data_IF_697278464760
#
_entry.id   IF_697278464760
#
_cell.length_a   1.000
_cell.length_b   1.000
_cell.length_c   1.000
_cell.angle_alpha   90.00
_cell.angle_beta   90.00
_cell.angle_gamma   90.00
#
_symmetry.space_group_name_H-M   'P 1'
#
loop_
_entity.id
_entity.type
_entity.pdbx_description
1 polymer ?
#
# COMPACT_ATOMS: atom_id res chain seq x y z
N UNK A 1 -14.15 15.62 13.62
CA UNK A 1 -13.86 16.84 13.39
C UNK A 1 -15.26 17.16 12.56
N UNK A 2 -16.43 16.57 12.04
CA UNK A 2 -17.46 17.10 11.08
C UNK A 2 -18.80 16.71 12.04
N UNK A 3 -18.73 16.35 13.17
CA UNK A 3 -19.98 15.79 13.78
C UNK A 3 -20.73 16.50 13.92
N UNK A 4 -20.15 17.99 13.72
CA UNK A 4 -21.79 18.92 13.87
C UNK A 4 -22.35 19.16 12.45
N UNK A 5 -22.05 18.71 11.60
CA UNK A 5 -22.48 18.55 9.95
C UNK A 5 -23.50 17.45 9.45
N UNK A 6 -22.99 16.57 10.14
CA UNK A 6 -23.16 15.02 9.76
C UNK A 6 -23.55 14.22 11.02
N UNK A 7 -24.80 14.44 11.65
CA UNK A 7 -25.03 13.22 12.35
C UNK A 7 -24.27 11.58 12.57
N UNK A 8 -24.28 10.97 11.27
CA UNK A 8 -24.21 9.80 11.35
C UNK A 8 -22.51 9.66 11.26
N UNK A 9 -22.43 9.36 12.70
CA UNK A 9 -21.04 8.62 13.20
C UNK A 9 -20.20 7.94 12.26
N UNK A 10 -20.49 6.75 11.47
CA UNK A 10 -20.42 6.36 9.93
C UNK A 10 -19.73 7.10 9.21
N UNK A 11 -20.80 7.55 8.64
CA UNK A 11 -20.16 8.65 7.14
C UNK A 11 -19.42 9.56 7.89
N UNK A 12 -20.04 10.19 8.85
CA UNK A 12 -18.37 11.30 9.43
C UNK A 12 -17.15 10.52 9.66
N UNK A 13 -16.72 9.67 10.32
CA UNK A 13 -15.67 9.24 9.86
C UNK A 13 -14.88 9.02 8.79
N UNK A 14 -15.58 8.22 7.23
CA UNK A 14 -15.39 7.72 6.33
C UNK A 14 -14.92 9.17 5.45
N UNK A 15 -15.58 10.44 5.98
CA UNK A 15 -15.64 11.60 4.87
C UNK A 15 -13.90 11.94 5.38
N UNK A 16 -13.70 12.12 7.09
CA UNK A 16 -12.82 12.27 7.23
C UNK A 16 -11.26 11.21 7.32
N UNK A 17 -11.55 10.59 6.86
CA UNK A 17 -10.47 9.43 6.44
C UNK A 17 -10.40 9.66 4.90
N UNK A 18 -11.71 9.70 3.74
CA UNK A 18 -11.33 10.13 2.70
C UNK A 18 -10.64 11.63 2.61
N UNK A 19 -10.74 12.55 3.14
CA UNK A 19 -10.56 13.78 3.27
C UNK A 19 -8.72 13.60 3.24
N UNK A 20 -8.25 13.07 4.35
CA UNK A 20 -6.95 13.15 4.56
C UNK A 20 -6.59 11.87 3.76
N UNK A 21 -6.86 10.94 3.39
CA UNK A 21 -6.47 10.22 1.96
C UNK A 21 -5.89 10.57 1.04
N UNK A 22 -6.87 11.85 0.65
CA UNK A 22 -6.89 12.28 -0.82
C UNK A 22 -5.67 13.33 -0.85
N UNK A 23 -5.60 14.05 0.36
CA UNK A 23 -4.79 15.27 0.84
C UNK A 23 -3.36 14.28 0.67
N UNK A 24 -3.07 13.21 1.13
CA UNK A 24 -1.87 12.46 1.06
C UNK A 24 -1.59 12.30 -0.09
N UNK A 25 -2.79 11.44 -1.18
CA UNK A 25 -2.39 10.80 -2.20
C UNK A 25 -2.25 11.86 -2.95
N UNK A 26 -2.59 13.06 -3.06
CA UNK A 26 -2.57 14.17 -3.82
C UNK A 26 -0.81 14.30 -3.66
N UNK A 27 -0.18 14.65 -2.63
CA UNK A 27 0.76 15.45 -2.33
C UNK A 27 2.10 13.78 -2.62
N UNK A 28 1.90 13.00 -2.80
CA UNK A 28 2.45 11.69 -3.43
C UNK A 28 2.21 11.72 -4.14
N UNK A 29 1.42 11.50 -5.40
CA UNK A 29 1.64 11.90 -6.65
C UNK A 29 2.32 12.54 -7.43
N UNK A 30 2.24 13.61 -6.93
CA UNK A 30 3.44 15.24 -7.53
C UNK A 30 4.61 14.58 -7.68
N UNK A 31 4.92 13.76 -6.07
CA UNK A 31 6.73 13.17 -5.61
C UNK A 31 6.75 11.93 -6.57
N UNK A 32 5.99 11.32 -6.66
CA UNK A 32 6.22 9.95 -7.68
C UNK A 32 6.63 10.51 -9.00
N UNK A 33 5.66 11.53 -9.22
CA UNK A 33 5.67 11.79 -11.30
C UNK A 33 7.44 12.23 -10.94
N UNK A 34 7.69 13.10 -10.52
CA UNK A 34 8.82 13.81 -10.11
C UNK A 34 9.92 12.76 -10.15
N UNK A 35 9.71 11.35 -9.56
CA UNK A 35 10.72 10.21 -9.31
C UNK A 35 10.79 9.31 -10.80
N UNK A 36 9.82 9.68 -11.35
CA UNK A 36 9.56 9.21 -13.28
C UNK A 36 9.38 7.79 -12.45
N UNK A 37 8.85 6.88 -11.55
CA UNK A 37 8.55 5.52 -11.01
C UNK A 37 7.10 5.18 -10.94
N UNK A 38 6.41 4.88 -12.34
CA UNK A 38 5.16 5.18 -12.50
C UNK A 38 4.13 3.86 -11.56
N UNK A 39 5.24 2.82 -11.18
CA UNK A 39 4.56 1.47 -10.71
C UNK A 39 4.78 1.64 -9.23
N UNK A 40 5.40 2.63 -8.70
CA UNK A 40 5.45 2.47 -7.39
C UNK A 40 3.99 2.52 -5.99
N UNK A 41 3.14 3.47 -6.92
CA UNK A 41 1.22 3.53 -6.36
C UNK A 41 1.03 1.57 -6.42
N UNK A 42 0.85 1.37 -7.50
CA UNK A 42 -0.27 0.11 -7.59
C UNK A 42 0.75 -0.93 -6.60
N UNK A 43 1.78 -1.17 -6.95
CA UNK A 43 2.73 -2.32 -6.07
C UNK A 43 2.62 -2.12 -5.01
N UNK A 44 2.72 -0.83 -3.95
CA UNK A 44 2.67 -0.45 -2.58
C UNK A 44 1.66 -0.86 -2.06
N UNK A 45 0.31 -0.74 -2.72
CA UNK A 45 -1.08 -0.81 -2.71
C UNK A 45 -1.13 -2.35 -1.90
N UNK A 46 -1.01 -2.89 -3.11
CA UNK A 46 -0.76 -4.60 -3.24
C UNK A 46 0.32 -5.26 -2.22
N UNK A 47 1.53 -4.87 -2.04
CA UNK A 47 2.34 -5.01 -0.86
C UNK A 47 1.36 -5.11 0.47
N UNK A 48 0.76 -3.77 0.74
CA UNK A 48 -0.46 -3.48 1.81
C UNK A 48 -1.32 -4.49 2.37
N UNK A 49 -1.58 -4.72 1.36
CA UNK A 49 -2.87 -5.59 1.01
C UNK A 49 -2.46 -6.97 1.26
N UNK A 50 -1.08 -7.64 0.45
CA UNK A 50 -0.66 -8.40 1.03
C UNK A 50 -0.09 -9.07 2.34
N UNK A 51 0.38 -7.77 2.88
CA UNK A 51 0.80 -7.49 4.46
C UNK A 51 -0.95 -7.83 5.49
N UNK A 52 -1.48 -7.14 4.85
CA UNK A 52 -2.83 -7.11 5.87
C UNK A 52 -3.37 -8.54 5.60
N UNK A 53 -3.17 -9.59 4.38
CA UNK A 53 -3.97 -10.65 4.20
C UNK A 53 -3.13 -11.26 5.49
N UNK A 54 -2.15 -11.68 5.34
CA UNK A 54 -0.78 -12.34 5.85
C UNK A 54 -1.48 -11.76 7.54
N UNK A 55 -1.31 -11.21 7.91
CA UNK A 55 -1.57 -10.50 9.38
C UNK A 55 -3.02 -11.09 9.77
N UNK A 56 -4.06 -10.89 8.98
CA UNK A 56 -5.40 -11.80 9.13
C UNK A 56 -5.51 -12.98 9.44
N UNK A 57 -4.23 -13.65 8.80
CA UNK A 57 -4.49 -14.99 8.66
C UNK A 57 -3.77 -15.88 10.11
N UNK A 58 -2.77 -14.77 10.31
CA UNK A 58 -2.13 -15.20 11.82
C UNK A 58 -2.97 -14.56 12.92
N UNK A 59 -3.92 -14.32 12.85
CA UNK A 59 -4.83 -13.56 14.26
C UNK A 59 -3.80 -11.84 14.47
N UNK A 60 -2.94 -11.28 13.82
CA UNK A 60 -2.13 -10.40 13.84
C UNK A 60 -3.18 -8.83 13.82
N UNK A 61 -3.05 -7.95 13.77
CA UNK A 61 -4.03 -6.65 13.36
C UNK A 61 -3.52 -6.08 12.07
N UNK A 62 -4.13 -6.22 11.27
CA UNK A 62 -3.78 -6.64 9.86
C UNK A 62 -3.49 -5.27 9.33
N UNK A 63 -4.04 -3.69 9.61
CA UNK A 63 -3.20 -2.51 9.65
C UNK A 63 -1.67 -2.75 9.95
N UNK A 64 -1.38 -3.34 11.64
CA UNK A 64 0.02 -3.19 11.74
C UNK A 64 0.87 -4.30 10.56
N UNK A 65 0.66 -5.37 10.10
CA UNK A 65 0.87 -6.04 9.28
C UNK A 65 1.25 -5.43 7.72
N UNK A 66 0.28 -4.56 7.59
CA UNK A 66 0.20 -4.01 6.28
C UNK A 66 0.96 -2.88 6.10
N UNK A 67 1.57 -2.75 7.02
CA UNK A 67 2.56 -1.35 7.19
C UNK A 67 4.03 -2.17 7.17
N UNK A 68 4.20 -3.24 7.97
CA UNK A 68 5.45 -4.00 8.01
C UNK A 68 5.38 -3.87 6.28
N UNK A 69 4.63 -4.81 5.95
CA UNK A 69 4.79 -5.42 4.59
C UNK A 69 4.96 -4.55 3.56
N UNK A 70 4.12 -3.11 3.77
CA UNK A 70 4.41 -2.02 2.73
C UNK A 70 5.85 -1.90 3.05
N UNK A 71 6.42 -1.27 4.11
CA UNK A 71 7.79 -0.87 4.60
C UNK A 71 8.76 -1.49 4.42
N UNK A 72 9.20 -3.08 4.20
CA UNK A 72 9.61 -4.08 3.97
C UNK A 72 9.98 -4.20 2.19
N UNK A 73 8.89 -3.67 1.53
CA UNK A 73 8.81 -3.67 0.59
C UNK A 73 9.44 -2.25 -0.67
N UNK A 74 9.00 -1.36 0.35
CA UNK A 74 9.73 0.21 -0.17
C UNK A 74 11.66 -0.23 0.25
N UNK A 75 12.06 -0.62 1.44
CA UNK A 75 13.65 -1.22 2.14
C UNK A 75 14.45 -1.86 1.06
N UNK A 76 13.39 -2.70 0.22
CA UNK A 76 14.12 -3.79 -0.41
C UNK A 76 14.18 -3.24 -1.98
N UNK A 77 13.48 -2.38 -1.98
CA UNK A 77 13.32 -1.96 -3.81
C UNK A 77 14.36 -1.31 -4.37
N UNK A 78 15.22 -0.85 -3.48
CA UNK A 78 16.49 0.30 -3.46
C UNK A 78 18.02 -1.16 -3.98
N UNK A 79 17.95 -1.80 -2.85
CA UNK A 79 19.36 -2.61 -3.11
C UNK A 79 18.63 -4.21 -4.21
N UNK A 80 17.84 -4.16 -4.15
CA UNK A 80 17.08 -5.22 -4.80
C UNK A 80 17.40 -4.08 -6.64
N UNK A 81 17.18 -3.02 -6.92
CA UNK A 81 17.31 -2.40 -8.40
C UNK A 81 18.70 -2.70 -8.77
N UNK A 82 19.62 -2.28 -7.71
CA UNK A 82 20.87 -2.17 -7.71
C UNK A 82 21.58 -3.06 -8.23
N UNK A 83 21.35 -4.36 -7.42
CA UNK A 83 21.46 -5.85 -7.53
C UNK A 83 21.15 -6.53 -8.76
N UNK A 84 19.61 -6.41 -9.28
CA UNK A 84 19.62 -7.14 -10.42
C UNK A 84 19.98 -5.76 -11.99
N UNK A 85 20.51 -4.86 -11.92
CA UNK A 85 20.55 -3.96 -12.73
C UNK A 85 19.10 -3.59 -13.65
N UNK A 86 18.52 -3.78 -13.00
CA UNK A 86 16.67 -3.59 -13.82
C UNK A 86 16.77 -1.99 -13.18
N UNK A 87 15.37 -1.85 -14.30
CA UNK A 87 14.55 -0.51 -13.80
C UNK A 87 13.89 -0.70 -13.07
N UNK A 88 13.42 -0.27 -11.81
CA UNK A 88 12.76 0.20 -10.56
C UNK A 88 11.52 -0.55 -11.26
N UNK A 89 10.62 0.25 -12.09
CA UNK A 89 9.43 -0.21 -12.63
C UNK A 89 9.32 -1.55 -12.77
N UNK A 90 10.21 -2.75 -13.49
CA UNK A 90 10.54 -3.82 -14.12
C UNK A 90 10.27 -4.57 -12.92
N UNK A 91 11.17 -3.84 -11.34
CA UNK A 91 11.48 -5.00 -10.38
C UNK A 91 9.57 -4.98 -9.78
N UNK A 92 9.30 -3.72 -9.84
CA UNK A 92 8.00 -3.65 -9.18
C UNK A 92 6.83 -4.52 -9.51
N UNK A 93 7.10 -4.10 -11.08
CA UNK A 93 6.46 -5.36 -12.00
C UNK A 93 6.16 -6.80 -11.72
N UNK A 94 7.63 -7.37 -11.31
CA UNK A 94 7.73 -8.21 -10.78
C UNK A 94 6.96 -8.84 -9.53
N UNK A 95 7.39 -7.79 -8.26
CA UNK A 95 6.71 -7.86 -6.96
C UNK A 95 5.09 -7.28 -7.01
N UNK A 96 4.75 -7.30 -7.85
CA UNK A 96 3.55 -6.92 -7.82
C UNK A 96 2.79 -8.81 -7.90
N UNK A 97 3.16 -9.27 -8.87
CA UNK A 97 2.55 -10.53 -9.19
C UNK A 97 2.67 -11.23 -7.51
N UNK A 98 3.82 -11.06 -7.22
CA UNK A 98 4.46 -11.63 -6.38
C UNK A 98 3.53 -11.63 -5.28
N UNK A 99 3.36 -10.23 -4.59
CA UNK A 99 2.42 -9.63 -3.81
C UNK A 99 0.84 -10.03 -3.81
N UNK A 100 0.51 -10.56 -4.96
CA UNK A 100 -0.82 -10.64 -5.60
C UNK A 100 -1.45 -12.34 -5.09
N UNK A 101 -0.08 -13.30 -5.57
CA UNK A 101 -0.49 -14.28 -5.17
C UNK A 101 -0.51 -14.61 -3.64
N UNK A 102 0.55 -14.21 -2.79
CA UNK A 102 0.48 -14.29 -1.85
C UNK A 102 -0.49 -13.78 -0.97
N UNK A 103 -1.25 -12.28 -1.21
CA UNK A 103 -2.15 -11.68 -0.46
C UNK A 103 -3.80 -13.14 -0.87
N UNK A 104 -3.45 -13.47 -2.49
CA UNK A 104 -4.63 -14.54 -2.77
C UNK A 104 -4.77 -15.99 -2.15
N UNK A 105 -3.62 -16.31 -1.46
CA UNK A 105 -3.04 -17.42 -0.66
C UNK A 105 -3.73 -17.69 0.56
N UNK A 106 -3.42 -16.35 1.47
CA UNK A 106 -3.94 -16.08 2.53
C UNK A 106 -5.15 -15.88 2.57
N UNK A 107 -6.11 -14.86 1.86
CA UNK A 107 -7.54 -14.57 1.90
C UNK A 107 -7.92 -16.62 1.44
N UNK A 108 -7.61 -16.54 0.51
CA UNK A 108 -8.26 -18.45 0.57
C UNK A 108 -8.25 -19.27 1.31
N UNK A 109 -7.79 -19.15 2.59
CA UNK A 109 -7.33 -20.07 3.37
C UNK A 109 -7.84 -19.66 4.98
#
# INVERSE_FOLDING_TARGET
MLEFLIQNNIICHAVEAMLFASIACSILGVIITQMGISSIGFTMTHAAFAGASIGIFFGVGGTMAAILASLLIATIIGPLSEKARMSTDTILGILFGMMMAIAIFFVSY
#
